data_IF_295133160564
#
_entry.id   IF_295133160564
#
_cell.length_a   1.000
_cell.length_b   1.000
_cell.length_c   1.000
_cell.angle_alpha   90.00
_cell.angle_beta   90.00
_cell.angle_gamma   90.00
#
_symmetry.space_group_name_H-M   'P 1'
#
loop_
_entity.id
_entity.type
_entity.pdbx_description
1 polymer ?
#
# COMPACT_ATOMS: atom_id res chain seq x y z
N UNK A 1 -7.18 -7.11 3.38
CA UNK A 1 -8.00 -7.10 4.49
C UNK A 1 -8.28 -6.06 5.63
N UNK A 2 -7.37 -5.63 5.76
CA UNK A 2 -6.56 -4.85 7.02
C UNK A 2 -7.14 -3.15 6.91
N UNK A 3 -7.22 -2.67 5.88
CA UNK A 3 -7.60 -1.35 5.29
C UNK A 3 -9.01 -1.57 5.45
N UNK A 4 -9.93 -2.85 4.54
CA UNK A 4 -11.12 -3.13 4.43
C UNK A 4 -11.91 -2.92 5.54
N UNK A 5 -10.88 -3.65 6.86
CA UNK A 5 -11.98 -3.66 8.11
C UNK A 5 -11.90 -2.42 9.03
N UNK A 6 -10.43 -1.61 8.65
CA UNK A 6 -10.49 -0.30 9.33
C UNK A 6 -11.38 0.78 8.62
N UNK A 7 -11.55 0.54 7.09
CA UNK A 7 -12.89 1.41 6.35
C UNK A 7 -14.00 0.78 7.33
N UNK A 8 -14.22 0.37 7.29
CA UNK A 8 -15.81 -0.82 7.88
C UNK A 8 -15.93 0.01 9.09
N UNK A 9 -14.99 -0.33 10.11
CA UNK A 9 -14.91 0.15 11.64
C UNK A 9 -15.14 1.95 11.73
N UNK A 10 -14.52 2.56 10.82
CA UNK A 10 -14.37 4.00 11.00
C UNK A 10 -15.86 4.52 10.48
N UNK A 11 -16.58 4.19 9.28
CA UNK A 11 -17.31 4.12 8.40
C UNK A 11 -18.94 3.47 8.47
N UNK A 12 -19.11 2.69 9.84
CA UNK A 12 -20.37 1.85 10.06
C UNK A 12 -21.04 3.13 10.94
N UNK A 13 -20.76 4.11 11.27
CA UNK A 13 -21.68 5.23 11.79
C UNK A 13 -22.01 5.98 10.30
N UNK A 14 -21.92 5.51 9.25
CA UNK A 14 -22.65 6.59 8.73
C UNK A 14 -23.04 5.49 7.12
N UNK A 15 -22.83 4.64 6.92
CA UNK A 15 -22.76 3.84 6.20
C UNK A 15 -23.25 2.16 6.62
N UNK A 16 -24.21 1.20 6.19
CA UNK A 16 -24.26 0.37 6.44
C UNK A 16 -23.34 -0.60 5.07
N UNK A 17 -23.06 -1.58 5.59
CA UNK A 17 -21.67 -2.94 4.67
C UNK A 17 -22.06 -3.81 4.32
N UNK A 18 -22.28 -3.99 3.23
CA UNK A 18 -22.43 -5.71 2.58
C UNK A 18 -20.93 -6.55 1.76
N UNK A 19 -20.45 -7.00 2.47
CA UNK A 19 -18.79 -7.19 2.18
C UNK A 19 -19.13 -8.54 1.21
N UNK A 20 -18.40 -8.58 0.31
CA UNK A 20 -18.26 -9.69 -0.70
C UNK A 20 -16.61 -9.85 -0.27
N UNK A 21 -16.39 -10.83 1.14
CA UNK A 21 -15.68 -11.45 1.46
C UNK A 21 -14.86 -12.49 0.89
N UNK A 22 -13.48 -12.42 -0.30
CA UNK A 22 -12.76 -12.75 -0.77
C UNK A 22 -11.79 -13.67 0.25
N UNK A 23 -12.87 -14.80 1.00
CA UNK A 23 -11.73 -15.42 1.43
C UNK A 23 -11.22 -16.73 0.48
N UNK A 24 -10.08 -17.58 1.32
CA UNK A 24 -9.67 -18.75 0.85
C UNK A 24 -10.37 -20.09 1.76
N UNK A 25 -10.86 -20.44 1.20
CA UNK A 25 -11.63 -21.91 2.18
C UNK A 25 -12.65 -21.69 3.56
N UNK A 26 -12.92 -20.40 3.37
CA UNK A 26 -13.88 -20.24 4.61
C UNK A 26 -15.23 -21.40 4.55
N UNK A 27 -15.37 -21.83 6.11
CA UNK A 27 -16.16 -22.92 6.47
C UNK A 27 -17.79 -22.19 6.33
N UNK A 28 -18.01 -20.90 6.35
CA UNK A 28 -19.12 -20.91 6.35
C UNK A 28 -19.49 -19.24 4.50
N UNK A 29 -18.54 -20.33 3.95
CA UNK A 29 -18.83 -19.77 2.37
C UNK A 29 -20.18 -19.99 1.76
N UNK A 30 -20.72 -18.77 1.26
CA UNK A 30 -22.28 -18.85 0.82
C UNK A 30 -23.21 -18.56 1.77
N UNK A 31 -22.79 -18.84 2.97
CA UNK A 31 -23.90 -17.84 3.79
C UNK A 31 -23.84 -16.10 4.01
N UNK A 32 -24.86 -15.61 4.56
CA UNK A 32 -24.87 -14.25 4.89
C UNK A 32 -24.84 -14.43 6.77
N UNK A 33 -23.73 -13.46 6.80
CA UNK A 33 -23.41 -13.60 8.23
C UNK A 33 -23.54 -11.81 8.68
N UNK A 34 -24.04 -11.88 10.23
CA UNK A 34 -24.53 -10.60 10.27
C UNK A 34 -23.30 -10.32 11.61
N UNK A 35 -22.06 -9.24 11.50
CA UNK A 35 -21.33 -8.63 12.13
C UNK A 35 -21.82 -7.75 12.95
N UNK A 36 -22.81 -7.66 12.97
CA UNK A 36 -23.22 -5.73 13.42
C UNK A 36 -23.09 -5.62 14.43
N UNK A 37 -23.50 -6.59 15.34
CA UNK A 37 -23.19 -6.63 17.12
C UNK A 37 -21.93 -6.40 17.56
N UNK A 38 -20.54 -7.36 16.77
CA UNK A 38 -19.47 -7.22 16.67
C UNK A 38 -18.59 -5.73 16.42
N UNK A 39 -18.89 -5.23 15.31
CA UNK A 39 -18.67 -4.35 14.46
C UNK A 39 -19.28 -3.18 15.51
N UNK A 40 -20.16 -2.72 16.24
CA UNK A 40 -20.62 -2.02 17.51
C UNK A 40 -19.47 -2.09 18.40
N UNK A 41 -19.28 -3.21 19.10
CA UNK A 41 -18.66 -3.27 20.24
C UNK A 41 -17.18 -2.87 19.69
N UNK A 42 -16.38 -3.20 18.69
CA UNK A 42 -15.55 -2.44 18.44
C UNK A 42 -15.13 -1.25 17.88
N UNK A 43 -16.17 -0.24 17.41
CA UNK A 43 -16.20 0.84 17.00
C UNK A 43 -16.93 1.55 17.73
N UNK A 44 -17.32 1.11 19.04
CA UNK A 44 -18.21 2.46 20.07
C UNK A 44 -18.97 2.76 19.69
N UNK A 45 -19.90 2.00 19.19
CA UNK A 45 -21.28 2.79 18.38
C UNK A 45 -21.97 1.89 18.87
N UNK A 46 -23.22 2.30 17.50
CA UNK A 46 -25.05 1.29 18.26
C UNK A 46 -25.16 1.46 16.98
N UNK A 47 -26.09 0.03 16.60
CA UNK A 47 -26.98 0.30 15.23
C UNK A 47 -26.16 0.29 14.16
N UNK A 48 -25.07 -0.22 13.86
CA UNK A 48 -24.39 -0.59 12.48
C UNK A 48 -25.22 -1.35 11.84
N UNK A 49 -25.39 -1.98 10.63
CA UNK A 49 -25.47 -2.75 9.76
C UNK A 49 -24.10 -3.03 8.93
N UNK A 50 -23.66 -4.50 9.47
CA UNK A 50 -22.37 -5.30 8.51
C UNK A 50 -22.51 -6.48 9.03
N UNK A 51 -23.02 -6.86 6.95
CA UNK A 51 -23.44 -8.17 6.74
C UNK A 51 -22.00 -8.52 5.89
N UNK A 52 -21.59 -9.92 5.84
CA UNK A 52 -20.56 -10.47 5.00
C UNK A 52 -21.00 -11.58 4.57
N UNK A 53 -20.37 -11.97 3.30
CA UNK A 53 -20.69 -12.71 2.19
C UNK A 53 -19.31 -13.55 1.90
N UNK A 54 -18.74 -14.34 2.50
CA UNK A 54 -17.48 -15.33 2.26
C UNK A 54 -17.69 -16.11 1.11
N UNK A 55 -17.05 -15.69 0.44
CA UNK A 55 -16.79 -16.16 -0.94
C UNK A 55 -15.23 -16.67 -1.66
N UNK A 56 -15.29 -16.98 -2.31
CA UNK A 56 -13.96 -17.77 -2.86
C UNK A 56 -13.72 -16.85 -3.88
N UNK A 57 -11.82 -16.47 -4.46
CA UNK A 57 -11.51 -15.24 -5.14
C UNK A 57 -12.75 -14.29 -4.74
N UNK A 58 -12.69 -13.33 -5.58
CA UNK A 58 -13.33 -12.25 -5.96
C UNK A 58 -14.98 -12.20 -6.04
N UNK A 59 -15.76 -13.27 -5.96
CA UNK A 59 -17.29 -12.92 -6.09
C UNK A 59 -17.15 -13.67 -8.22
N UNK A 60 -18.55 -13.55 -8.33
CA UNK A 60 -19.17 -13.83 -9.85
C UNK A 60 -20.35 -13.16 -10.08
N UNK A 61 -21.15 -12.89 -11.43
CA UNK A 61 -21.97 -12.15 -11.91
C UNK A 61 -23.08 -12.49 -10.78
N UNK A 62 -23.59 -14.34 -10.65
CA UNK A 62 -24.63 -14.72 -10.34
C UNK A 62 -24.87 -14.19 -8.83
N UNK A 63 -23.71 -14.54 -7.94
CA UNK A 63 -23.72 -13.94 -6.40
C UNK A 63 -23.95 -12.43 -6.24
N UNK A 64 -23.40 -11.88 -7.11
CA UNK A 64 -23.51 -9.87 -6.87
C UNK A 64 -25.17 -9.73 -7.36
N UNK A 65 -25.54 -10.49 -8.53
CA UNK A 65 -27.33 -10.01 -8.71
C UNK A 65 -27.89 -10.44 -7.46
N UNK A 66 -27.52 -11.53 -7.02
CA UNK A 66 -28.63 -12.24 -5.50
C UNK A 66 -28.34 -11.33 -4.38
N UNK A 67 -27.35 -10.37 -4.61
CA UNK A 67 -26.92 -9.91 -3.13
C UNK A 67 -27.67 -8.50 -3.91
N UNK A 68 -27.49 -7.68 -4.54
CA UNK A 68 -28.27 -6.81 -5.17
C UNK A 68 -29.81 -6.94 -4.92
N UNK A 69 -30.02 -7.87 -5.09
CA UNK A 69 -31.69 -7.85 -4.86
C UNK A 69 -32.05 -8.28 -3.45
N UNK A 70 -31.19 -8.50 -2.86
CA UNK A 70 -31.36 -8.98 -1.29
C UNK A 70 -31.12 -7.47 -0.61
N UNK A 71 -30.39 -7.23 -0.74
CA UNK A 71 -29.22 -6.09 0.15
C UNK A 71 -29.96 -4.69 -0.40
N UNK A 72 -29.79 -4.69 -1.61
CA UNK A 72 -30.69 -3.61 -2.31
C UNK A 72 -29.10 -2.09 -1.77
N UNK A 73 -28.25 -2.47 -2.55
CA UNK A 73 -27.23 -1.10 -2.06
C UNK A 73 -27.27 -0.53 -3.18
N UNK A 74 -27.14 1.07 -1.98
CA UNK A 74 -26.89 1.89 -2.98
C UNK A 74 -25.83 2.41 -3.94
N UNK A 75 -24.62 1.84 -3.51
CA UNK A 75 -23.10 2.35 -4.18
C UNK A 75 -22.58 0.25 -4.22
N UNK A 76 -21.83 0.04 -5.62
CA UNK A 76 -20.95 -0.97 -5.54
C UNK A 76 -19.41 0.00 -5.09
N UNK A 77 -19.20 -1.00 -3.83
CA UNK A 77 -17.48 0.06 -3.93
C UNK A 77 -16.33 -1.07 -3.96
N UNK A 78 -15.37 -1.10 -4.63
CA UNK A 78 -14.47 -2.28 -4.72
C UNK A 78 -12.83 -2.02 -4.68
N UNK A 79 -12.38 -2.79 -3.89
CA UNK A 79 -10.70 -2.38 -3.67
C UNK A 79 -9.79 -3.39 -4.26
N UNK A 80 -8.42 -2.59 -4.99
CA UNK A 80 -8.04 -4.09 -4.98
C UNK A 80 -7.62 -3.72 -6.30
N UNK A 81 -6.68 -4.97 -7.06
CA UNK A 81 -6.66 -4.62 -9.06
C UNK A 81 -7.82 -4.83 -9.42
N UNK A 82 -8.07 -3.86 -10.28
CA UNK A 82 -9.40 -4.13 -11.33
C UNK A 82 -9.32 -4.87 -12.51
N UNK A 83 -8.43 -5.57 -12.83
CA UNK A 83 -8.14 -7.38 -13.58
C UNK A 83 -9.03 -8.36 -12.65
N UNK A 84 -9.26 -8.12 -10.97
CA UNK A 84 -9.82 -8.97 -10.37
C UNK A 84 -11.68 -8.87 -10.30
N UNK A 85 -11.67 -7.30 -10.94
CA UNK A 85 -13.15 -7.52 -11.03
C UNK A 85 -14.14 -7.44 -12.71
N UNK A 86 -13.30 -7.72 -13.53
CA UNK A 86 -13.38 -7.60 -15.21
C UNK A 86 -14.79 -8.32 -15.41
N UNK A 87 -15.11 -9.30 -14.62
CA UNK A 87 -16.70 -9.32 -14.68
C UNK A 87 -18.14 -8.53 -14.45
N UNK A 88 -17.21 -7.54 -13.03
CA UNK A 88 -18.11 -6.08 -12.52
C UNK A 88 -17.96 -5.10 -13.60
N UNK A 89 -17.12 -4.99 -14.25
CA UNK A 89 -17.65 -3.90 -15.25
C UNK A 89 -17.59 -4.50 -16.71
N UNK A 90 -18.27 -5.61 -16.83
CA UNK A 90 -18.51 -6.33 -17.77
C UNK A 90 -20.28 -5.89 -17.63
N UNK A 91 -20.44 -6.08 -16.65
CA UNK A 91 -22.11 -5.49 -16.35
C UNK A 91 -22.11 -4.12 -15.84
N UNK A 92 -21.77 -3.15 -15.90
CA UNK A 92 -21.55 -1.78 -15.48
C UNK A 92 -22.61 -1.39 -16.24
N UNK A 93 -22.84 -1.68 -17.20
CA UNK A 93 -23.93 -1.02 -18.20
C UNK A 93 -25.36 -1.35 -17.47
N UNK A 94 -25.82 -2.64 -16.66
CA UNK A 94 -26.96 -3.08 -16.47
C UNK A 94 -27.08 -2.52 -14.56
N UNK A 95 -25.79 -2.30 -14.32
CA UNK A 95 -25.41 -1.78 -12.69
C UNK A 95 -25.27 -0.47 -12.46
N UNK A 96 -25.40 0.39 -13.47
CA UNK A 96 -25.07 1.96 -13.72
C UNK A 96 -26.22 2.50 -13.57
N UNK A 97 -27.08 1.75 -14.42
CA UNK A 97 -28.02 2.25 -14.25
C UNK A 97 -28.75 2.66 -13.14
N UNK A 98 -28.94 1.94 -12.01
CA UNK A 98 -29.60 2.04 -11.00
C UNK A 98 -27.97 2.26 -9.56
N UNK A 99 -26.93 1.81 -9.86
CA UNK A 99 -26.03 2.12 -8.20
C UNK A 99 -25.15 2.53 -9.36
N UNK A 100 -24.30 3.51 -8.22
CA UNK A 100 -22.47 3.84 -8.94
C UNK A 100 -21.86 3.02 -8.12
N UNK A 101 -20.79 3.05 -9.01
CA UNK A 101 -19.66 2.12 -8.97
C UNK A 101 -18.15 2.78 -8.06
N UNK A 102 -17.80 3.07 -7.13
CA UNK A 102 -16.64 3.54 -6.37
C UNK A 102 -15.76 2.68 -6.47
N UNK A 103 -14.30 2.93 -7.16
CA UNK A 103 -13.57 1.98 -6.34
C UNK A 103 -12.08 2.75 -6.06
N UNK A 104 -11.55 1.95 -4.71
CA UNK A 104 -10.49 2.24 -4.61
C UNK A 104 -9.00 1.96 -5.20
N UNK A 105 -8.32 3.01 -6.04
CA UNK A 105 -7.26 2.05 -7.08
C UNK A 105 -6.26 2.06 -6.25
N UNK A 106 -5.54 0.89 -6.08
CA UNK A 106 -4.29 0.70 -5.74
C UNK A 106 -3.12 0.37 -6.52
N UNK A 107 -3.35 1.02 -7.73
CA UNK A 107 -2.13 1.23 -8.65
C UNK A 107 -1.10 1.56 -8.46
N UNK A 108 0.38 1.27 -8.72
CA UNK A 108 1.55 1.55 -8.53
C UNK A 108 2.49 1.80 -9.38
N UNK A 109 2.04 2.12 -10.63
CA UNK A 109 2.95 2.11 -11.55
C UNK A 109 2.64 2.83 -13.04
N UNK A 110 3.89 3.32 -13.42
CA UNK A 110 3.96 4.74 -14.68
C UNK A 110 4.68 4.09 -15.68
N UNK A 111 4.73 4.02 -16.67
CA UNK A 111 3.69 4.58 -17.23
C UNK A 111 1.85 4.59 -16.94
N UNK A 112 1.16 5.68 -17.38
CA UNK A 112 -0.25 5.39 -17.16
C UNK A 112 -0.87 4.56 -17.72
N UNK A 113 -1.54 3.82 -17.24
CA UNK A 113 -1.83 2.38 -17.73
C UNK A 113 -3.22 1.89 -18.51
N UNK A 114 -2.86 2.69 -19.80
CA UNK A 114 -3.91 2.79 -20.85
C UNK A 114 -4.74 1.65 -21.01
N UNK A 115 -4.25 0.37 -20.76
CA UNK A 115 -4.97 -0.72 -20.94
C UNK A 115 -5.48 -1.16 -19.49
N UNK A 116 -5.94 0.01 -18.35
CA UNK A 116 -6.92 -0.14 -17.56
C UNK A 116 -7.92 1.10 -18.05
N UNK A 117 -8.07 1.41 -18.77
CA UNK A 117 -8.77 3.06 -19.21
C UNK A 117 -10.15 2.38 -19.24
N UNK A 118 -10.37 1.14 -19.43
CA UNK A 118 -12.38 0.91 -19.61
C UNK A 118 -12.81 0.37 -18.53
N UNK A 119 -11.72 -0.14 -17.75
CA UNK A 119 -12.17 -0.43 -16.27
C UNK A 119 -12.44 1.11 -15.56
N UNK A 120 -11.52 1.84 -15.45
CA UNK A 120 -11.68 3.39 -15.00
C UNK A 120 -12.49 4.64 -15.65
N UNK A 121 -13.38 3.73 -16.85
CA UNK A 121 -14.51 4.61 -17.13
C UNK A 121 -15.53 3.78 -16.55
N UNK A 122 -15.59 2.76 -16.35
CA UNK A 122 -16.69 1.97 -16.27
C UNK A 122 -16.59 2.37 -14.49
N UNK A 123 -16.27 3.16 -13.68
CA UNK A 123 -16.20 3.27 -12.13
C UNK A 123 -16.99 5.02 -12.71
N UNK A 124 -17.92 5.16 -11.41
CA UNK A 124 -18.41 6.88 -11.03
C UNK A 124 -17.34 7.66 -10.09
N UNK A 125 -16.62 6.75 -9.12
CA UNK A 125 -15.86 7.60 -8.70
C UNK A 125 -14.70 7.04 -8.22
N UNK A 126 -13.40 7.62 -8.64
CA UNK A 126 -11.70 6.82 -7.99
C UNK A 126 -11.13 7.06 -7.24
N UNK A 127 -10.94 6.56 -5.87
CA UNK A 127 -10.13 6.90 -5.01
C UNK A 127 -8.79 6.57 -5.11
N UNK A 128 -7.56 7.23 -5.31
CA UNK A 128 -5.87 7.17 -5.55
C UNK A 128 -5.43 6.86 -4.07
N UNK A 129 -5.14 5.51 -3.97
CA UNK A 129 -4.23 5.86 -2.52
C UNK A 129 -3.28 6.65 -2.30
N UNK A 130 -2.53 6.89 -3.49
CA UNK A 130 -1.38 7.99 -3.69
C UNK A 130 -1.75 9.36 -4.29
N UNK A 131 -1.29 10.37 -4.38
CA UNK A 131 -0.98 11.31 -5.51
C UNK A 131 -0.90 10.93 -6.56
N UNK A 132 0.09 10.14 -6.84
CA UNK A 132 0.57 8.84 -8.28
C UNK A 132 -0.32 8.73 -8.33
N UNK A 133 -1.40 7.75 -7.50
CA UNK A 133 -2.28 6.83 -8.02
C UNK A 133 -3.39 7.97 -8.94
N UNK A 134 -3.71 9.34 -8.02
CA UNK A 134 -4.67 10.17 -8.32
C UNK A 134 -4.34 10.52 -9.66
N UNK A 135 -3.13 11.21 -9.82
CA UNK A 135 -2.77 11.43 -11.06
C UNK A 135 -3.29 10.56 -12.66
N UNK A 136 -2.56 9.31 -12.20
CA UNK A 136 -2.56 8.12 -12.90
C UNK A 136 -4.38 7.97 -13.32
N UNK A 137 -5.13 7.98 -12.31
CA UNK A 137 -6.79 8.26 -12.88
C UNK A 137 -7.24 9.57 -13.64
N UNK A 138 -6.39 10.35 -13.79
CA UNK A 138 -6.88 12.04 -14.00
C UNK A 138 -6.23 11.24 -15.85
N UNK A 139 -5.09 10.66 -15.81
CA UNK A 139 -4.41 10.98 -17.07
C UNK A 139 -4.92 9.62 -17.58
N UNK A 140 -5.23 8.64 -17.10
CA UNK A 140 -5.82 7.27 -18.04
C UNK A 140 -7.57 7.96 -18.33
N UNK A 141 -7.98 8.95 -17.60
CA UNK A 141 -9.75 8.96 -18.24
C UNK A 141 -9.75 10.32 -18.88
N UNK A 142 -8.54 11.06 -19.07
CA UNK A 142 -8.56 12.30 -20.04
C UNK A 142 -9.95 13.27 -19.83
N UNK A 143 -10.44 13.68 -21.14
CA UNK A 143 -11.43 14.71 -20.42
C UNK A 143 -12.90 14.14 -19.83
N UNK A 144 -12.60 12.69 -19.77
CA UNK A 144 -14.38 12.11 -19.03
C UNK A 144 -13.40 12.21 -17.42
N UNK A 145 -11.95 12.75 -16.73
CA UNK A 145 -11.87 12.65 -15.83
C UNK A 145 -12.96 13.65 -15.07
N UNK A 146 -13.16 14.90 -15.51
CA UNK A 146 -14.09 16.26 -15.11
C UNK A 146 -15.59 15.76 -14.49
N UNK A 147 -16.01 14.40 -15.53
CA UNK A 147 -17.16 13.94 -14.75
C UNK A 147 -17.35 13.30 -14.05
N UNK A 148 -16.39 12.96 -12.87
CA UNK A 148 -16.12 11.69 -11.99
C UNK A 148 -15.70 12.14 -10.88
N UNK A 149 -16.13 11.80 -9.35
CA UNK A 149 -15.01 11.93 -8.21
C UNK A 149 -13.79 11.25 -8.72
N UNK A 150 -13.07 12.28 -8.34
CA UNK A 150 -11.64 11.54 -7.99
C UNK A 150 -11.23 12.17 -6.82
N UNK A 151 -10.37 11.36 -5.70
CA UNK A 151 -10.42 11.94 -4.32
C UNK A 151 -8.67 11.19 -4.53
N UNK A 152 -8.27 11.70 -3.43
CA UNK A 152 -6.51 11.28 -2.94
C UNK A 152 -7.29 10.74 -1.43
N UNK A 153 -6.99 9.94 -1.41
CA UNK A 153 -7.38 8.73 -0.23
C UNK A 153 -6.27 7.46 0.27
N UNK A 154 -5.01 8.59 0.60
CA UNK A 154 -4.37 7.53 1.30
C UNK A 154 -4.78 6.40 2.43
N UNK A 155 -3.64 5.77 2.38
CA UNK A 155 -3.76 4.54 3.56
C UNK A 155 -3.78 5.14 5.05
N UNK A 156 -4.35 4.98 5.47
CA UNK A 156 -4.31 4.74 7.01
C UNK A 156 -4.46 3.57 7.78
N UNK A 157 -3.61 3.89 9.37
CA UNK A 157 -3.54 2.61 10.13
C UNK A 157 -4.12 3.13 11.11
N UNK A 158 -4.74 2.53 12.09
CA UNK A 158 -5.17 2.33 13.73
C UNK A 158 -3.87 2.86 14.59
N UNK A 159 -3.93 4.39 14.75
CA UNK A 159 -2.77 5.10 15.64
C UNK A 159 -3.14 4.39 17.05
N UNK A 160 -4.46 4.05 17.48
CA UNK A 160 -3.96 3.75 18.78
C UNK A 160 -3.55 1.82 19.31
N UNK A 161 -3.27 1.17 18.21
CA UNK A 161 -2.62 -0.08 18.02
C UNK A 161 -1.13 0.79 17.65
N UNK A 162 -0.90 0.75 16.34
CA UNK A 162 0.73 1.59 15.75
C UNK A 162 1.16 2.30 16.38
N UNK A 163 1.70 2.59 17.26
CA UNK A 163 2.32 3.98 18.23
C UNK A 163 3.54 3.72 19.01
N UNK A 164 4.30 4.43 19.37
CA UNK A 164 5.47 4.42 20.05
C UNK A 164 5.22 3.62 21.39
N UNK A 165 6.58 2.89 21.99
CA UNK A 165 6.01 2.15 23.13
C UNK A 165 7.43 2.63 24.19
N UNK A 166 7.22 2.60 25.16
CA UNK A 166 7.97 2.73 26.21
C UNK A 166 9.24 1.56 26.31
N UNK A 167 10.30 1.79 25.62
CA UNK A 167 11.69 1.08 25.58
C UNK A 167 12.13 0.49 26.24
N UNK A 168 11.81 1.11 27.90
CA UNK A 168 12.36 0.44 29.31
C UNK A 168 11.14 -0.73 29.24
N UNK A 169 10.20 -0.80 28.67
CA UNK A 169 8.88 -2.52 29.00
C UNK A 169 9.56 -3.52 28.69
N UNK A 170 9.52 -4.36 29.98
CA UNK A 170 10.25 -5.56 30.06
C UNK A 170 9.83 -6.79 28.89
N UNK A 171 8.54 -6.48 28.10
CA UNK A 171 8.01 -7.81 27.78
C UNK A 171 7.98 -6.98 26.02
N UNK A 172 8.49 -5.67 25.59
CA UNK A 172 9.15 -5.01 24.42
C UNK A 172 10.49 -5.19 24.65
N UNK A 173 12.02 -5.32 25.43
CA UNK A 173 12.53 -6.25 25.64
C UNK A 173 13.02 -7.44 25.14
N UNK A 174 12.22 -8.43 25.59
CA UNK A 174 11.83 -9.86 25.46
C UNK A 174 12.11 -10.27 24.07
N UNK A 175 10.63 -9.37 23.29
CA UNK A 175 10.64 -9.36 22.24
C UNK A 175 11.48 -9.04 21.32
N UNK A 176 12.54 -7.79 21.52
CA UNK A 176 13.79 -7.37 20.78
C UNK A 176 14.52 -8.76 21.05
N UNK A 177 14.72 -9.15 22.09
CA UNK A 177 15.48 -10.12 22.30
C UNK A 177 15.20 -11.44 21.11
N UNK A 178 14.08 -11.67 21.17
CA UNK A 178 13.78 -12.79 20.69
C UNK A 178 13.96 -12.59 19.03
N UNK A 179 13.70 -11.47 18.28
CA UNK A 179 14.44 -10.89 17.23
C UNK A 179 15.60 -11.21 17.11
N UNK A 180 16.33 -10.96 17.52
CA UNK A 180 18.19 -11.05 17.42
C UNK A 180 18.46 -12.45 18.13
N UNK A 181 17.21 -13.35 18.16
CA UNK A 181 17.74 -14.62 18.30
C UNK A 181 18.50 -14.69 20.05
N UNK A 182 18.40 -13.77 20.64
CA UNK A 182 19.39 -14.21 22.09
C UNK A 182 19.95 -12.77 21.83
N UNK A 183 20.86 -12.53 21.27
CA UNK A 183 22.08 -11.95 20.96
C UNK A 183 21.57 -10.35 21.42
N UNK A 184 22.84 -10.14 22.09
CA UNK A 184 22.73 -8.28 22.15
C UNK A 184 22.72 -7.63 21.14
N UNK A 185 22.07 -6.22 20.92
CA UNK A 185 21.19 -6.12 19.57
C UNK A 185 21.59 -4.00 19.80
N UNK A 186 22.63 -3.81 19.62
CA UNK A 186 22.94 -2.14 19.31
C UNK A 186 21.68 -1.45 18.22
N UNK A 187 21.83 -2.45 17.07
CA UNK A 187 21.06 -1.32 15.94
C UNK A 187 20.51 -2.91 15.24
N UNK A 188 19.20 -2.59 14.99
CA UNK A 188 18.03 -3.29 14.51
C UNK A 188 17.71 -2.59 13.24
N UNK A 189 17.52 -3.09 12.09
CA UNK A 189 17.11 -2.64 10.98
C UNK A 189 15.81 -3.92 10.28
N UNK A 190 14.83 -3.65 10.32
CA UNK A 190 13.67 -4.17 9.89
C UNK A 190 13.40 -4.06 8.23
N UNK A 191 12.52 -5.13 7.65
CA UNK A 191 12.17 -5.27 6.67
C UNK A 191 10.54 -6.15 6.83
N UNK A 192 9.99 -5.58 6.33
CA UNK A 192 8.69 -5.81 6.59
C UNK A 192 7.77 -5.96 5.33
N UNK A 193 7.83 -6.91 4.37
CA UNK A 193 6.72 -7.33 3.11
C UNK A 193 6.96 -9.04 3.02
N UNK A 194 5.85 -8.84 1.68
CA UNK A 194 6.20 -10.83 0.88
C UNK A 194 7.66 -10.55 0.36
N UNK A 195 7.83 -11.78 0.36
CA UNK A 195 8.41 -12.12 -0.98
C UNK A 195 8.39 -12.06 -2.14
N UNK A 196 8.24 -11.22 -2.70
CA UNK A 196 7.55 -10.94 -4.38
C UNK A 196 9.13 -9.98 -4.71
N UNK A 197 9.45 -10.40 -6.19
CA UNK A 197 10.50 -9.84 -6.57
C UNK A 197 10.86 -8.21 -7.20
N UNK A 198 9.56 -7.86 -7.00
CA UNK A 198 9.51 -6.14 -6.70
C UNK A 198 10.15 -5.72 -5.59
N UNK A 199 10.38 -6.49 -3.97
CA UNK A 199 10.48 -6.13 -3.17
C UNK A 199 11.82 -5.69 -2.92
N UNK A 200 12.94 -6.20 -3.71
CA UNK A 200 14.25 -6.26 -3.77
C UNK A 200 14.91 -6.47 -2.69
N UNK A 201 14.77 -7.48 -1.97
CA UNK A 201 14.84 -8.35 -0.92
C UNK A 201 16.32 -9.00 -0.65
N UNK A 202 16.52 -9.18 -1.79
CA UNK A 202 18.09 -9.87 -1.79
C UNK A 202 19.15 -8.61 -2.21
N UNK A 203 18.94 -7.08 -2.66
CA UNK A 203 19.60 -5.89 -3.03
C UNK A 203 19.48 -5.87 -0.90
N UNK A 204 18.53 -5.92 -0.67
CA UNK A 204 18.47 -5.65 1.16
C UNK A 204 19.52 -6.06 1.54
N UNK A 205 19.46 -7.80 1.29
CA UNK A 205 20.79 -8.41 1.72
C UNK A 205 21.80 -8.07 1.76
N UNK A 206 22.06 -7.54 0.64
CA UNK A 206 23.45 -7.13 -0.05
C UNK A 206 24.11 -6.03 0.15
N UNK A 207 23.26 -5.06 0.14
CA UNK A 207 23.18 -3.54 1.02
C UNK A 207 23.49 -3.56 2.46
N UNK A 208 23.02 -4.91 3.24
CA UNK A 208 23.29 -5.06 4.27
C UNK A 208 24.79 -5.88 4.22
N UNK A 209 25.31 -6.36 3.80
CA UNK A 209 26.67 -7.18 3.62
C UNK A 209 27.30 -6.26 3.32
N UNK A 210 27.13 -4.94 2.80
CA UNK A 210 27.88 -3.98 2.65
C UNK A 210 28.75 -2.89 3.57
N UNK A 211 27.33 -2.85 3.77
CA UNK A 211 27.32 -2.29 5.66
C UNK A 211 28.03 -2.68 6.39
N UNK A 212 27.96 -3.92 6.48
CA UNK A 212 28.46 -4.63 7.73
C UNK A 212 29.99 -4.87 7.43
N UNK A 213 30.62 -5.42 6.25
CA UNK A 213 31.95 -4.98 5.89
C UNK A 213 32.82 -3.72 6.25
N UNK A 214 32.31 -2.84 6.48
CA UNK A 214 32.95 -1.31 6.62
C UNK A 214 33.34 -1.00 8.36
N UNK A 215 32.27 -2.13 9.15
CA UNK A 215 32.44 -2.47 10.38
C UNK A 215 33.42 -3.51 11.78
N UNK A 216 34.13 -3.26 12.48
CA UNK A 216 34.95 -3.76 13.13
C UNK A 216 33.99 -5.04 13.52
N UNK A 217 34.56 -6.27 13.74
CA UNK A 217 33.84 -7.50 14.00
C UNK A 217 32.94 -7.66 15.42
N UNK A 218 33.11 -6.88 16.68
CA UNK A 218 32.53 -6.42 17.52
C UNK A 218 31.16 -5.82 17.61
N UNK A 219 31.43 -4.57 16.44
CA UNK A 219 30.38 -3.74 15.79
C UNK A 219 29.47 -4.37 15.06
N UNK A 220 29.96 -5.57 14.24
CA UNK A 220 28.85 -6.64 12.85
C UNK A 220 28.17 -7.47 13.84
N UNK A 221 28.90 -7.71 15.06
CA UNK A 221 27.71 -8.85 16.17
C UNK A 221 26.86 -8.45 16.76
N UNK A 222 26.88 -6.64 16.85
CA UNK A 222 25.85 -6.01 18.20
C UNK A 222 24.73 -5.53 16.91
N UNK A 223 24.54 -6.03 15.55
CA UNK A 223 23.96 -5.82 14.15
C UNK A 223 22.59 -6.69 13.75
N UNK A 224 21.74 -6.29 13.37
CA UNK A 224 20.62 -7.17 13.32
C UNK A 224 19.89 -7.02 12.51
N UNK A 225 19.66 -7.60 11.03
CA UNK A 225 18.90 -7.29 9.73
C UNK A 225 17.58 -8.32 10.22
N UNK A 226 16.41 -8.06 10.39
CA UNK A 226 14.87 -8.86 10.37
C UNK A 226 14.61 -8.87 9.48
N UNK A 227 13.91 -9.63 8.79
CA UNK A 227 13.21 -9.86 7.59
C UNK A 227 12.37 -10.09 7.86
N UNK A 228 11.06 -9.75 7.89
CA UNK A 228 9.81 -10.25 8.13
C UNK A 228 8.94 -10.46 7.36
N UNK A 229 9.02 -11.78 6.73
CA UNK A 229 9.22 -12.59 5.28
C UNK A 229 8.56 -14.01 5.06
N UNK A 230 7.87 -14.40 3.62
CA UNK A 230 8.16 -15.69 3.76
C UNK A 230 10.01 -16.23 3.55
N UNK A 231 10.24 -17.28 3.69
CA UNK A 231 11.63 -17.50 3.69
C UNK A 231 11.43 -17.81 2.14
N UNK A 232 10.61 -18.63 1.06
CA UNK A 232 10.73 -18.87 0.00
C UNK A 232 9.24 -18.40 -0.89
N UNK A 233 9.34 -17.77 -1.99
CA UNK A 233 8.39 -17.77 -2.79
C UNK A 233 8.34 -17.85 -4.00
N UNK A 234 7.75 -18.40 -5.35
CA UNK A 234 7.67 -18.08 -6.57
C UNK A 234 7.79 -17.29 -7.07
N UNK A 235 6.81 -16.03 -6.59
CA UNK A 235 6.90 -14.91 -6.48
C UNK A 235 8.35 -14.04 -6.38
N UNK A 236 9.04 -14.17 -5.93
CA UNK A 236 10.26 -13.78 -5.12
C UNK A 236 11.38 -14.44 -5.46
N UNK A 237 12.09 -14.74 -4.30
CA UNK A 237 13.77 -16.01 -4.03
C UNK A 237 13.81 -16.76 -2.87
N UNK A 238 14.54 -17.51 -3.01
CA UNK A 238 15.04 -18.26 -1.80
C UNK A 238 15.96 -17.60 -1.07
N UNK A 239 15.30 -17.03 0.23
CA UNK A 239 16.09 -16.26 0.93
C UNK A 239 16.94 -17.06 1.96
N UNK A 240 16.86 -18.10 2.15
CA UNK A 240 17.79 -18.58 2.75
C UNK A 240 19.21 -18.96 1.43
N UNK A 241 19.04 -19.36 0.44
CA UNK A 241 20.12 -19.76 -0.36
C UNK A 241 21.19 -18.14 -0.78
N UNK A 242 20.23 -16.82 -0.82
CA UNK A 242 20.62 -15.64 -0.54
C UNK A 242 21.46 -15.22 0.49
N UNK A 243 21.06 -15.64 1.78
CA UNK A 243 21.72 -15.30 2.81
C UNK A 243 23.01 -16.10 2.99
N UNK A 244 22.89 -17.66 2.26
CA UNK A 244 24.16 -18.17 2.53
C UNK A 244 25.39 -18.01 1.73
N UNK A 245 24.78 -17.35 0.80
CA UNK A 245 25.77 -17.25 -0.45
C UNK A 245 26.62 -16.05 0.12
N UNK A 246 25.94 -15.01 0.58
CA UNK A 246 26.47 -13.48 1.17
C UNK A 246 27.25 -13.89 2.85
N UNK A 247 26.79 -14.57 3.07
CA UNK A 247 26.97 -15.09 4.54
C UNK A 247 27.36 -16.87 4.52
N UNK A 248 28.48 -17.16 4.45
CA UNK A 248 28.61 -18.49 3.96
C UNK A 248 28.87 -18.58 5.93
N UNK A 249 29.67 -17.74 6.63
CA UNK A 249 30.08 -18.53 7.95
C UNK A 249 28.66 -18.12 9.20
N UNK A 250 27.92 -17.48 8.87
CA UNK A 250 26.98 -17.33 9.11
C UNK A 250 26.89 -16.02 10.12
N UNK A 251 27.88 -15.03 9.69
CA UNK A 251 28.08 -13.82 10.57
C UNK A 251 27.54 -12.85 9.97
N UNK A 252 26.34 -12.83 9.35
CA UNK A 252 25.63 -11.48 8.91
C UNK A 252 24.32 -10.98 9.47
N UNK A 253 24.11 -12.15 10.82
CA UNK A 253 23.04 -11.49 11.96
C UNK A 253 21.85 -11.37 10.98
N UNK A 254 21.47 -12.40 9.84
CA UNK A 254 20.26 -11.85 9.01
C UNK A 254 19.54 -13.06 10.36
N UNK A 255 17.97 -12.35 10.38
CA UNK A 255 17.19 -13.22 10.98
C UNK A 255 15.76 -13.26 10.33
N UNK A 256 15.48 -14.18 9.70
CA UNK A 256 13.70 -14.37 8.55
C UNK A 256 12.55 -14.50 10.11
N UNK A 257 12.27 -13.97 10.13
CA UNK A 257 10.70 -13.81 10.61
C UNK A 257 9.48 -14.15 9.96
N UNK A 258 9.20 -15.48 10.09
CA UNK A 258 7.93 -16.17 9.45
C UNK A 258 6.62 -16.14 9.51
N UNK A 259 6.80 -16.05 11.37
CA UNK A 259 5.81 -16.13 12.14
C UNK A 259 4.58 -15.33 11.77
N UNK A 260 3.05 -15.78 12.01
CA UNK A 260 1.73 -14.92 12.00
C UNK A 260 1.79 -14.02 13.54
N UNK A 261 2.28 -12.81 13.43
CA UNK A 261 2.23 -11.56 14.61
C UNK A 261 1.06 -11.16 14.32
N UNK A 262 0.13 -10.63 15.63
CA UNK A 262 -0.92 -10.44 15.93
C UNK A 262 -0.84 -8.67 15.55
N UNK A 263 -1.72 -7.79 15.58
CA UNK A 263 -1.21 -6.35 14.60
C UNK A 263 -0.58 -5.33 16.42
N UNK A 264 -0.71 -5.98 17.64
CA UNK A 264 -0.17 -5.30 18.82
C UNK A 264 1.43 -5.72 18.65
N UNK A 265 1.70 -7.18 18.27
CA UNK A 265 3.27 -7.74 18.10
C UNK A 265 3.71 -7.36 16.80
N UNK A 266 3.07 -7.17 15.44
CA UNK A 266 3.42 -6.08 14.64
C UNK A 266 4.12 -4.40 15.14
N UNK A 267 3.34 -3.93 16.15
CA UNK A 267 3.68 -2.67 16.43
C UNK A 267 4.94 -2.74 17.84
N UNK A 268 5.07 -4.05 18.40
CA UNK A 268 6.04 -4.19 19.07
C UNK A 268 7.49 -4.45 18.12
N UNK A 269 7.06 -5.13 17.02
CA UNK A 269 8.07 -5.36 15.79
C UNK A 269 8.99 -4.14 15.35
N UNK A 270 8.04 -3.21 15.16
CA UNK A 270 8.48 -1.68 14.95
C UNK A 270 8.84 -0.98 15.82
N UNK A 271 8.44 -0.67 16.81
CA UNK A 271 9.24 -0.60 18.21
C UNK A 271 10.74 -1.11 18.60
N UNK A 272 10.88 -2.10 18.59
CA UNK A 272 12.05 -2.98 18.31
C UNK A 272 13.09 -2.34 17.58
N UNK A 273 12.69 -2.45 16.38
CA UNK A 273 13.67 -1.53 15.32
C UNK A 273 13.97 -0.14 15.63
N UNK A 274 15.36 0.09 15.09
CA UNK A 274 16.08 1.29 15.20
C UNK A 274 16.11 1.96 13.55
N UNK A 275 15.38 1.14 12.95
CA UNK A 275 15.15 2.17 11.54
C UNK A 275 14.23 0.73 10.49
N UNK A 276 13.55 1.08 9.45
CA UNK A 276 13.03 0.09 8.40
C UNK A 276 13.21 0.24 7.32
N UNK A 277 13.67 -0.46 6.52
CA UNK A 277 14.02 -0.71 5.25
C UNK A 277 13.13 -1.15 4.05
N UNK A 278 13.00 -0.47 3.21
CA UNK A 278 12.01 -1.18 1.92
C UNK A 278 12.40 -0.12 0.57
N UNK A 279 13.46 -0.64 0.28
CA UNK A 279 13.75 -0.43 -0.98
C UNK A 279 13.11 -0.70 -2.73
N UNK A 280 11.55 -1.74 -1.94
CA UNK A 280 10.72 -1.58 -3.35
C UNK A 280 10.95 -0.75 -4.76
N UNK A 281 11.25 -1.76 -5.92
CA UNK A 281 11.29 -1.41 -7.24
C UNK A 281 9.83 -0.49 -8.14
N UNK A 282 8.69 -0.91 -7.10
CA UNK A 282 7.14 -0.32 -7.64
C UNK A 282 6.43 -0.39 -6.23
N UNK A 283 5.70 0.72 -5.48
CA UNK A 283 4.67 0.57 -4.74
C UNK A 283 3.75 1.25 -4.90
N UNK A 284 2.88 0.45 -4.65
CA UNK A 284 1.46 1.78 -4.73
C UNK A 284 1.36 2.79 -3.30
N UNK A 285 1.24 2.00 -2.09
CA UNK A 285 1.29 2.82 -0.94
C UNK A 285 2.68 2.68 0.11
N UNK A 286 2.75 1.43 0.38
CA UNK A 286 4.28 0.65 1.34
C UNK A 286 3.69 1.09 2.99
N UNK A 287 2.38 0.33 3.49
CA UNK A 287 2.08 0.24 4.85
C UNK A 287 3.05 -0.34 5.60
N UNK A 288 4.09 -0.73 5.43
CA UNK A 288 5.26 -0.82 6.49
C UNK A 288 5.81 0.62 7.03
N UNK A 289 5.66 1.32 5.82
CA UNK A 289 6.08 3.15 6.09
C UNK A 289 5.61 3.61 6.76
N UNK A 290 4.16 3.27 6.84
CA UNK A 290 3.07 4.07 7.73
C UNK A 290 2.77 3.24 9.00
N UNK A 291 2.83 2.25 8.87
CA UNK A 291 3.76 1.26 10.49
C UNK A 291 4.84 2.18 11.00
N UNK A 292 5.89 2.12 10.12
CA UNK A 292 6.95 2.71 10.59
C UNK A 292 7.10 4.02 11.32
N UNK A 293 5.90 5.27 10.40
CA UNK A 293 6.06 6.48 10.80
C UNK A 293 5.00 6.66 12.03
N UNK A 294 4.06 5.87 12.30
CA UNK A 294 3.11 5.62 13.36
C UNK A 294 3.64 5.36 14.92
N UNK A 295 4.85 4.70 14.35
CA UNK A 295 5.77 4.00 15.88
C UNK A 295 6.53 5.21 16.37
N UNK A 296 6.73 6.12 15.08
CA UNK A 296 8.30 6.68 15.45
C UNK A 296 9.35 6.36 15.37
N UNK A 297 9.50 5.15 14.21
CA UNK A 297 10.52 4.57 13.88
C UNK A 297 11.51 5.31 12.22
N UNK A 298 12.21 5.67 12.11
CA UNK A 298 13.14 6.31 10.82
C UNK A 298 13.06 5.50 9.91
N UNK A 299 12.91 5.62 8.68
CA UNK A 299 12.75 4.27 7.76
C UNK A 299 13.86 5.10 6.11
N UNK A 300 14.36 3.68 5.89
CA UNK A 300 14.96 4.05 4.14
C UNK A 300 14.19 3.58 3.34
N UNK A 301 13.77 4.46 2.19
CA UNK A 301 12.89 4.05 0.93
C UNK A 301 13.58 4.57 -0.49
N UNK A 302 13.31 3.70 -1.24
CA UNK A 302 13.48 4.14 -2.51
C UNK A 302 12.81 4.69 -3.04
N UNK A 303 12.64 5.85 -3.65
CA UNK A 303 11.94 7.49 -4.26
C UNK A 303 11.49 6.89 -5.01
N UNK A 304 9.81 5.73 -4.94
CA UNK A 304 9.22 5.75 -6.55
C UNK A 304 7.71 5.49 -5.70
N UNK A 305 6.63 5.79 -6.81
CA UNK A 305 5.60 5.27 -6.45
C UNK A 305 4.82 6.03 -5.07
N UNK A 306 3.78 5.43 -4.83
CA UNK A 306 3.17 5.60 -3.28
C UNK A 306 4.46 6.20 -2.17
N UNK A 307 5.33 5.16 -2.35
CA UNK A 307 6.05 5.65 -0.91
C UNK A 307 6.68 7.47 -1.02
N UNK A 308 6.68 7.80 -2.35
CA UNK A 308 7.03 9.51 -1.86
C UNK A 308 6.14 10.33 -1.62
N UNK A 309 5.20 9.68 -1.47
CA UNK A 309 4.29 10.82 -0.27
C UNK A 309 4.58 10.25 1.43
N UNK A 310 4.78 9.69 1.64
CA UNK A 310 5.05 8.83 2.93
C UNK A 310 6.70 9.93 3.31
N UNK A 311 7.82 10.60 2.18
CA UNK A 311 8.92 10.92 2.51
C UNK A 311 8.39 12.27 2.04
N UNK A 312 7.51 13.07 2.33
CA UNK A 312 6.99 14.76 1.96
C UNK A 312 7.99 15.04 1.75
N UNK A 313 8.30 15.46 0.14
CA UNK A 313 9.43 15.88 -0.50
C UNK A 313 8.45 17.08 -0.83
N UNK A 314 9.42 18.52 -0.73
CA UNK A 314 8.85 19.42 -0.79
C UNK A 314 9.15 20.40 -1.81
N UNK A 315 8.60 21.34 -2.60
CA UNK A 315 8.82 21.95 -3.46
C UNK A 315 10.02 23.61 -3.17
N UNK A 316 10.16 24.16 -3.67
CA UNK A 316 11.23 25.76 -3.70
C UNK A 316 10.12 26.35 -2.69
N UNK A 317 8.94 26.23 -2.43
CA UNK A 317 7.74 27.45 -1.52
C UNK A 317 8.11 26.17 -0.10
N UNK A 318 8.35 25.32 -0.04
CA UNK A 318 8.26 24.12 0.99
C UNK A 318 6.71 23.37 1.32
N UNK A 319 5.89 23.57 -0.31
CA UNK A 319 4.92 22.65 -0.26
C UNK A 319 5.38 21.33 -0.42
N UNK A 320 3.99 20.56 0.45
CA UNK A 320 4.16 19.18 -0.18
C UNK A 320 4.35 18.94 -1.79
N UNK A 321 4.87 18.31 -2.15
CA UNK A 321 4.54 18.05 -3.75
C UNK A 321 3.48 17.12 -4.24
N UNK A 322 3.01 17.48 -5.48
CA UNK A 322 1.67 17.12 -5.97
C UNK A 322 2.55 16.33 -7.24
N UNK A 323 1.44 15.13 -7.54
CA UNK A 323 2.46 14.18 -9.15
C UNK A 323 1.45 15.02 -10.14
N UNK A 324 1.56 15.42 -10.92
CA UNK A 324 1.13 15.53 -12.61
C UNK A 324 1.82 14.45 -13.40
N UNK A 325 1.61 15.02 -14.54
CA UNK A 325 1.74 13.81 -15.59
C UNK A 325 3.41 14.28 -16.08
N UNK A 326 4.12 14.89 -15.86
CA UNK A 326 5.58 15.27 -16.27
C UNK A 326 5.78 14.17 -15.31
N UNK A 327 5.41 13.93 -14.17
CA UNK A 327 6.65 13.05 -13.35
C UNK A 327 6.48 11.67 -13.69
N UNK A 328 7.24 10.43 -14.26
CA UNK A 328 6.94 9.29 -14.84
C UNK A 328 6.82 8.46 -13.53
N UNK A 329 7.27 7.59 -12.26
CA UNK A 329 7.15 7.25 -11.89
C UNK A 329 8.32 7.80 -10.01
N UNK A 330 8.93 8.45 -10.57
CA UNK A 330 9.52 9.40 -9.54
C UNK A 330 9.90 10.69 -9.92
N UNK A 331 10.61 11.60 -9.19
CA UNK A 331 10.57 12.76 -9.80
C UNK A 331 12.27 13.13 -10.61
N UNK A 332 12.67 12.03 -10.15
CA UNK A 332 14.52 11.52 -10.26
C UNK A 332 15.42 12.93 -9.80
N UNK A 333 15.23 13.14 -8.37
CA UNK A 333 16.29 13.98 -7.62
C UNK A 333 15.95 15.20 -7.92
N UNK A 334 14.80 15.70 -8.88
CA UNK A 334 14.46 17.03 -8.47
C UNK A 334 14.01 18.03 -7.38
N UNK A 335 13.70 17.36 -6.43
CA UNK A 335 13.58 17.46 -5.14
C UNK A 335 14.32 17.01 -4.58
N UNK A 336 15.04 18.16 -3.45
CA UNK A 336 16.22 17.39 -2.47
C UNK A 336 15.34 17.41 -0.78
N UNK A 337 14.91 18.71 -0.84
CA UNK A 337 14.07 18.52 0.87
C UNK A 337 12.70 17.50 0.64
N UNK A 338 13.41 17.12 1.95
CA UNK A 338 11.91 15.76 2.80
C UNK A 338 11.94 15.80 3.85
N UNK A 339 11.12 15.15 4.45
CA UNK A 339 10.94 14.38 5.75
C UNK A 339 11.89 14.19 6.44
N UNK A 340 12.45 14.77 7.98
CA UNK A 340 13.94 14.33 8.94
C UNK A 340 13.97 12.83 8.38
N UNK A 341 12.72 11.90 8.90
CA UNK A 341 12.51 10.70 8.90
C UNK A 341 13.34 9.85 8.11
N UNK A 342 13.24 10.03 6.98
CA UNK A 342 13.54 9.05 6.33
C UNK A 342 14.59 9.68 5.27
N UNK A 343 15.86 8.59 4.77
CA UNK A 343 17.00 8.59 4.09
C UNK A 343 16.21 8.09 2.90
N UNK A 344 16.16 8.48 2.04
CA UNK A 344 15.75 8.62 0.56
C UNK A 344 16.95 7.43 -0.56
N UNK A 345 16.67 6.29 -0.72
CA UNK A 345 17.24 6.07 -2.21
C UNK A 345 16.74 6.38 -3.29
N UNK A 346 17.76 6.89 -4.27
CA UNK A 346 17.23 7.07 -5.52
C UNK A 346 17.33 6.20 -7.02
N UNK A 347 16.39 6.39 -7.63
CA UNK A 347 16.53 4.88 -8.70
C UNK A 347 17.66 5.70 -9.46
N UNK A 348 18.32 4.50 -9.70
CA UNK A 348 19.72 4.81 -10.74
C UNK A 348 19.19 4.05 -12.12
N UNK A 349 18.10 3.29 -11.90
CA UNK A 349 17.51 2.39 -13.13
C UNK A 349 16.13 2.69 -13.16
N UNK A 350 15.57 3.06 -14.56
CA UNK A 350 14.52 2.86 -14.80
C UNK A 350 14.33 1.98 -15.76
N UNK A 351 13.64 0.54 -15.60
CA UNK A 351 13.56 -0.33 -16.73
C UNK A 351 11.86 -0.39 -17.07
N UNK A 352 11.40 -0.54 -18.47
CA UNK A 352 10.34 -0.86 -18.89
C UNK A 352 9.89 -2.17 -19.02
N UNK A 353 9.42 -3.18 -18.01
CA UNK A 353 8.82 -4.10 -17.92
C UNK A 353 7.52 -4.40 -17.88
N UNK A 354 7.02 -5.70 -18.41
CA UNK A 354 5.59 -6.31 -18.54
C UNK A 354 5.30 -7.73 -18.53
N UNK A 355 4.32 -7.70 -18.76
CA UNK A 355 3.87 -9.19 -19.04
C UNK A 355 1.93 -9.29 -19.89
N UNK A 356 1.82 -10.33 -20.47
CA UNK A 356 0.59 -10.06 -21.21
C UNK A 356 -0.76 -9.47 -20.43
N UNK A 357 -0.64 -9.42 -19.17
CA UNK A 357 -2.17 -8.81 -18.57
C UNK A 357 -1.46 -7.28 -17.87
N UNK A 358 -0.06 -6.89 -18.12
CA UNK A 358 0.39 -5.73 -18.01
C UNK A 358 1.52 -5.15 -18.56
N UNK A 359 0.99 -4.83 -19.92
CA UNK A 359 2.02 -4.66 -20.97
C UNK A 359 3.19 -4.19 -20.77
N UNK A 360 3.24 -2.89 -19.94
CA UNK A 360 3.87 -2.12 -19.68
C UNK A 360 4.02 -1.10 -18.28
N UNK A 361 5.15 -1.19 -17.33
CA UNK A 361 5.30 -0.58 -16.30
C UNK A 361 6.62 -0.43 -16.14
N UNK A 362 6.83 0.68 -15.00
CA UNK A 362 8.17 1.08 -14.92
C UNK A 362 8.58 0.41 -13.42
N UNK A 363 9.93 -0.39 -13.81
CA UNK A 363 10.59 -1.35 -12.50
C UNK A 363 12.05 0.46 -12.41
N UNK A 364 11.66 0.88 -10.85
CA UNK A 364 12.67 1.94 -10.72
C UNK A 364 13.72 1.14 -9.80
N UNK A 365 14.76 0.69 -9.88
CA UNK A 365 15.62 0.39 -9.03
C UNK A 365 16.96 0.71 -8.65
N UNK A 366 17.21 1.16 -7.14
CA UNK A 366 18.02 1.88 -6.53
C UNK A 366 19.13 0.74 -6.77
N UNK A 367 20.34 2.05 -6.57
CA UNK A 367 21.89 0.83 -6.35
C UNK A 367 21.67 0.48 -4.61
N UNK A 368 21.62 -0.98 -4.52
CA UNK A 368 22.59 -1.62 -3.18
C UNK A 368 23.30 -0.73 -2.86
N UNK A 369 24.50 -0.24 -3.26
CA UNK A 369 25.72 0.81 -2.53
C UNK A 369 25.16 1.71 -2.08
N UNK A 370 24.32 2.60 -3.06
CA UNK A 370 23.31 3.54 -1.90
C UNK A 370 22.68 3.43 -0.99
N UNK A 371 21.69 1.90 -0.92
CA UNK A 371 21.03 1.62 0.32
C UNK A 371 22.23 1.48 1.24
N UNK A 372 23.31 0.62 1.41
CA UNK A 372 24.24 0.40 2.52
C UNK A 372 24.51 1.66 2.75
N UNK A 373 25.22 2.53 2.02
CA UNK A 373 25.28 4.17 2.85
C UNK A 373 23.92 4.53 3.15
N UNK A 374 22.58 4.42 3.08
CA UNK A 374 21.62 4.96 3.94
C UNK A 374 21.82 4.29 5.34
N UNK A 375 22.10 3.24 5.07
CA UNK A 375 21.85 2.15 6.96
C UNK A 375 23.60 2.81 7.34
N UNK A 376 24.52 2.80 6.58
CA UNK A 376 25.68 3.30 7.27
C UNK A 376 25.04 4.32 8.30
N UNK A 377 24.54 5.28 7.13
CA UNK A 377 24.54 6.69 7.89
C UNK A 377 23.20 7.12 8.43
N UNK A 378 21.88 6.07 8.61
CA UNK A 378 21.05 5.68 10.22
C UNK A 378 21.83 4.95 10.94
N UNK A 379 22.45 4.15 11.10
CA UNK A 379 23.76 3.34 12.31
C UNK A 379 24.24 4.55 12.48
N UNK A 380 25.02 5.46 12.22
CA UNK A 380 25.84 6.54 12.65
C UNK A 380 25.41 7.64 13.60
N UNK A 381 24.04 7.77 13.09
CA UNK A 381 23.20 8.85 13.57
C UNK A 381 22.91 8.67 15.29
N UNK A 382 23.27 7.34 16.03
CA UNK A 382 22.65 6.83 17.32
C UNK A 382 21.35 7.09 17.29
N UNK A 383 21.03 6.23 18.93
CA UNK A 383 19.97 6.43 18.97
C UNK A 383 18.85 7.77 19.50
N UNK A 384 19.54 8.60 19.82
CA UNK A 384 18.81 10.13 20.18
C UNK A 384 18.37 10.68 19.19
N UNK A 385 19.14 10.63 17.93
CA UNK A 385 19.03 10.82 16.66
C UNK A 385 17.71 10.30 15.78
N UNK A 386 17.95 9.23 15.77
CA UNK A 386 16.73 8.46 15.45
C UNK A 386 15.43 8.39 15.77
N UNK A 387 15.49 8.54 17.36
CA UNK A 387 14.45 8.67 18.29
C UNK A 387 14.35 10.36 17.53
N UNK A 388 14.44 11.00 18.02
CA UNK A 388 14.50 13.13 17.57
C UNK A 388 13.55 12.41 15.69
N UNK A 389 14.07 11.91 14.96
CA UNK A 389 13.30 12.17 13.41
C UNK A 389 12.09 11.01 13.40
N UNK A 390 12.27 10.19 14.33
CA UNK A 390 11.12 9.30 13.97
C UNK A 390 9.68 9.81 14.53
N UNK A 391 10.33 10.46 15.73
CA UNK A 391 9.27 11.14 16.37
C UNK A 391 8.88 12.43 15.19
N UNK A 392 9.64 13.46 14.80
CA UNK A 392 9.05 14.41 13.92
C UNK A 392 7.85 13.59 12.86
N UNK A 393 8.36 12.20 11.89
CA UNK A 393 7.85 11.02 10.82
C UNK A 393 6.31 11.06 11.65
N UNK A 394 6.22 10.44 12.95
CA UNK A 394 5.13 10.55 13.77
C UNK A 394 4.14 11.45 13.72
N UNK A 395 4.44 12.64 14.18
CA UNK A 395 3.99 14.23 14.55
C UNK A 395 3.38 14.58 13.21
N UNK A 396 4.23 14.20 11.69
CA UNK A 396 3.62 14.55 10.92
C UNK A 396 2.56 13.79 10.41
N UNK A 397 2.79 12.62 10.05
CA UNK A 397 2.05 11.41 9.64
C UNK A 397 0.71 11.25 10.83
N UNK A 398 0.96 12.22 11.87
CA UNK A 398 -0.82 12.08 12.44
C UNK A 398 -1.48 13.78 12.03
N UNK A 399 -0.65 14.49 11.71
CA UNK A 399 -1.01 15.93 11.30
C UNK A 399 -1.89 15.84 10.17
N UNK A 400 -2.75 17.45 9.97
CA UNK A 400 -4.38 17.35 9.30
C UNK A 400 -3.55 17.65 7.84
N UNK A 401 -1.79 17.55 7.60
CA UNK A 401 -1.56 17.72 5.85
C UNK A 401 -1.61 16.47 5.60
N UNK A 402 -0.74 15.10 6.54
CA UNK A 402 -0.45 13.86 6.01
C UNK A 402 -1.72 12.87 6.19
N UNK A 403 -2.49 13.13 7.70
CA UNK A 403 -3.82 12.34 8.22
C UNK A 403 -3.33 10.85 7.80
N UNK A 404 -2.52 9.99 7.92
CA UNK A 404 -2.57 8.93 7.72
C UNK A 404 -2.95 7.45 8.83
N UNK A 405 -3.86 8.37 9.36
CA UNK A 405 -4.42 7.34 10.56
C UNK A 405 -6.15 7.01 9.84
N UNK A 406 -6.53 5.72 10.40
CA UNK A 406 -8.04 4.91 9.50
C UNK A 406 -8.95 5.64 10.00
N UNK A 407 -9.09 6.78 10.99
CA UNK A 407 -10.22 7.97 11.02
C UNK A 407 -9.63 8.51 10.14
N UNK A 408 -9.00 9.58 9.75
CA UNK A 408 -8.38 10.21 8.29
C UNK A 408 -9.02 9.66 7.15
N UNK A 409 -8.25 8.54 6.85
CA UNK A 409 -8.84 7.72 5.61
C UNK A 409 -9.80 7.40 5.39
N UNK A 410 -10.82 7.05 6.72
CA UNK A 410 -12.49 6.93 6.38
C UNK A 410 -13.37 8.09 6.27
N UNK A 411 -12.88 9.42 6.79
CA UNK A 411 -13.22 10.62 6.51
C UNK A 411 -13.02 10.76 5.01
N UNK A 412 -11.78 10.83 4.56
CA UNK A 412 -11.79 11.15 2.92
C UNK A 412 -12.32 10.35 2.11
N UNK A 413 -12.98 8.76 2.57
CA UNK A 413 -14.11 7.96 2.34
C UNK A 413 -15.33 8.48 2.31
N UNK A 414 -15.63 8.65 3.25
CA UNK A 414 -17.35 9.35 3.53
C UNK A 414 -17.23 11.04 2.92
N UNK A 415 -16.26 11.77 2.66
CA UNK A 415 -16.18 13.16 1.63
C UNK A 415 -16.72 12.32 0.36
N UNK A 416 -15.61 11.65 0.06
CA UNK A 416 -15.75 11.14 -1.51
C UNK A 416 -17.03 10.44 -1.82
N UNK A 417 -17.58 9.96 -1.14
CA UNK A 417 -19.01 9.22 -1.37
C UNK A 417 -19.86 9.57 -1.11
N UNK A 418 -19.92 10.98 -0.34
CA UNK A 418 -21.23 11.95 -0.18
C UNK A 418 -21.38 12.89 -1.52
N UNK A 419 -20.22 12.69 -2.07
CA UNK A 419 -19.72 13.66 -3.38
C UNK A 419 -20.26 12.81 -4.17
N UNK A 420 -20.25 11.57 -4.77
CA UNK A 420 -20.64 10.26 -5.15
C UNK A 420 -22.47 10.77 -5.47
N UNK A 421 -22.40 10.34 -3.58
CA UNK A 421 -24.26 10.45 -3.67
C UNK A 421 -24.98 11.59 -4.11
N UNK A 422 -23.97 12.84 -4.44
CA UNK A 422 -24.79 14.40 -4.35
C UNK A 422 -24.63 14.30 -6.23
N UNK A 423 -23.85 13.84 -6.84
CA UNK A 423 -23.69 14.50 -7.71
C UNK A 423 -24.29 13.16 -8.95
N UNK A 424 -23.50 11.91 -8.37
CA UNK A 424 -24.22 11.08 -9.47
C UNK A 424 -25.46 10.89 -10.53
N UNK A 425 -25.43 10.77 -11.38
CA UNK A 425 -26.73 10.73 -12.46
C UNK A 425 -26.58 9.39 -12.88
N UNK A 426 -27.60 8.35 -13.02
CA UNK A 426 -28.28 7.07 -13.89
C UNK A 426 -27.35 7.27 -14.98
N UNK A 427 -27.13 5.97 -15.51
CA UNK A 427 -26.84 5.87 -17.19
C UNK A 427 -28.29 5.52 -17.60
N UNK A 428 -28.52 6.72 -18.96
CA UNK A 428 -29.19 6.04 -19.47
C UNK A 428 -29.38 4.79 -20.13
N UNK A 429 -30.99 4.18 -20.21
CA UNK A 429 -31.37 2.80 -20.82
C UNK A 429 -30.69 2.97 -22.26
N UNK A 430 -30.46 3.54 -22.87
CA UNK A 430 -29.61 3.83 -24.42
C UNK A 430 -28.76 4.79 -24.73
N UNK A 431 -27.88 4.23 -25.38
CA UNK A 431 -26.91 5.25 -25.96
C UNK A 431 -26.90 5.26 -27.29
N UNK A 432 -27.53 6.47 -28.25
CA UNK A 432 -27.17 6.50 -29.39
C UNK A 432 -25.96 7.33 -29.91
N UNK A 433 -25.37 5.85 -30.65
CA UNK A 433 -24.11 5.76 -31.59
C UNK A 433 -23.98 6.32 -32.44
N UNK A 434 -23.55 7.30 -32.87
CA UNK A 434 -23.46 7.96 -34.52
C UNK A 434 -22.16 6.79 -35.25
N UNK A 435 -22.54 6.94 -36.37
CA UNK A 435 -21.56 6.38 -37.04
C UNK A 435 -20.50 6.60 -37.38
N UNK A 436 -20.01 7.77 -36.97
CA UNK A 436 -18.99 8.30 -36.64
C UNK A 436 -17.74 7.93 -35.41
N UNK A 437 -18.65 7.93 -34.91
CA UNK A 437 -17.87 7.07 -33.37
C UNK A 437 -17.49 5.58 -33.54
N UNK A 438 -18.18 4.94 -34.47
CA UNK A 438 -17.91 3.29 -35.01
C UNK A 438 -16.43 3.39 -35.44
N UNK A 439 -16.30 4.13 -36.47
CA UNK A 439 -15.02 4.19 -37.50
C UNK A 439 -13.90 4.62 -36.55
N UNK A 440 -14.15 4.82 -35.71
CA UNK A 440 -13.13 5.77 -34.55
C UNK A 440 -12.19 4.65 -33.81
N UNK A 441 -13.63 3.34 -33.57
CA UNK A 441 -12.75 2.44 -32.36
C UNK A 441 -12.45 1.17 -33.30
N UNK A 442 -12.01 1.26 -35.13
CA UNK A 442 -11.54 0.09 -35.41
C UNK A 442 -10.12 0.42 -35.58
N UNK A 443 -9.38 -1.09 -35.24
CA UNK A 443 -8.27 -1.30 -34.79
C UNK A 443 -6.90 -0.46 -36.25
N UNK A 444 -6.76 0.45 -35.98
CA UNK A 444 -5.75 0.51 -37.18
C UNK A 444 -4.44 -0.07 -37.55
N UNK A 445 -3.75 -1.59 -36.49
CA UNK A 445 -3.22 -2.45 -37.14
C UNK A 445 -3.91 -3.60 -37.29
N UNK A 446 -3.51 -4.38 -38.55
CA UNK A 446 -3.47 -5.87 -39.02
C UNK A 446 -2.84 -6.42 -38.13
N UNK A 447 -2.87 -7.46 -37.43
CA UNK A 447 -1.72 -8.61 -36.89
C UNK A 447 -2.46 -9.83 -37.62
N UNK A 448 -1.39 -10.18 -38.48
CA UNK A 448 -1.50 -11.59 -39.18
C UNK A 448 -0.72 -12.13 -38.54
N UNK A 449 -1.12 -13.19 -38.26
CA UNK A 449 0.28 -14.74 -37.40
C UNK A 449 0.47 -15.95 -38.55
#
# INVERSE_FOLDING_TARGET
AQIGREMVLHTSHRYNWVQLAGAVNHPEKGKRIDLSSDNDKLADIDDSSVILYPTDGYGNPDLLKGIIEVEKPDAIFLITDPRYFQWVFQMENQIRKNIPIAYLNIWDSMPAPMYNKEFYESCDALFGISKQTKSINEIVLGDKADSKVIKYVPHGLNNKIFRPLDKTNEELQKFKKHLSRGKDCDFMLLFNSRNIRRKSISDTILAWKLFLDELTPEKREKCTLVLHTEPISDHGTDLGAVIEYFFPENDGNVVISADKFTTEQMNMMYNCADGVILISSAEGWGLALTESLLTGTPFIANVTGGMQDQMRFEDEDGNWINFDKDIPSNHRGTYTKHGKWVLPTFPTNLSLVGSPVTPYIYDDRCSFEDAALRIQEMYEMGDKERCERGKAGMEWALSDEAGFTSEKMSNRIIEGLDELFNTWVPREKFEFLKDTDYQSRVLKHKIIY
#
